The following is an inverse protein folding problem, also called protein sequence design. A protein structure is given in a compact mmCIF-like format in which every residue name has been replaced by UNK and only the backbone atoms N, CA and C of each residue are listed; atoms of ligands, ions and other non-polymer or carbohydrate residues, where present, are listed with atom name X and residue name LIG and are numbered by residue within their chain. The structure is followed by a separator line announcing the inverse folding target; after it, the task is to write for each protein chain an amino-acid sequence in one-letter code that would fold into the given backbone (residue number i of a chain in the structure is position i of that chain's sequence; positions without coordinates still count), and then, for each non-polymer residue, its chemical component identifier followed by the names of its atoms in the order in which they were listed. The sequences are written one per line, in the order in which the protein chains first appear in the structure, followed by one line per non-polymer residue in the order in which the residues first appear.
data_IF_364313890159
#
_entry.id   IF_364313890159
#
_cell.length_a   1.000
_cell.length_b   1.000
_cell.length_c   1.000
_cell.angle_alpha   90.00
_cell.angle_beta   90.00
_cell.angle_gamma   90.00
#
_symmetry.space_group_name_H-M   'P 1'
#
loop_
_entity.id
_entity.type
_entity.pdbx_description
1 polymer ?
#
# COMPACT_ATOMS: atom_id res chain seq x y z
N UNK A 1 -3.96 8.69 20.06
CA UNK A 1 -2.41 8.07 19.57
C UNK A 1 -1.99 6.90 20.48
N UNK A 2 -2.74 5.60 20.62
CA UNK A 2 -2.39 4.84 21.08
C UNK A 2 -2.71 3.42 20.49
N UNK A 3 -3.11 3.55 19.16
CA UNK A 3 -2.58 2.03 18.43
C UNK A 3 -1.68 2.09 17.64
N UNK A 4 -0.35 2.86 16.95
CA UNK A 4 0.22 3.20 16.25
C UNK A 4 1.44 1.97 17.05
N UNK A 5 2.27 2.10 18.49
CA UNK A 5 3.10 1.70 18.73
C UNK A 5 2.64 -0.52 18.78
N UNK A 6 1.06 -0.38 19.39
CA UNK A 6 0.69 -1.87 19.47
C UNK A 6 0.38 -2.50 18.00
N UNK A 7 0.25 -2.00 17.16
CA UNK A 7 -0.29 -1.87 16.00
C UNK A 7 0.70 -2.93 15.02
N UNK A 8 2.21 -2.09 15.19
CA UNK A 8 4.09 -2.22 14.75
C UNK A 8 4.01 -3.39 15.16
N UNK A 9 4.09 -3.47 16.82
CA UNK A 9 4.11 -4.48 17.29
C UNK A 9 3.07 -6.40 16.91
N UNK A 10 2.26 -5.83 16.44
CA UNK A 10 1.02 -6.83 16.18
C UNK A 10 2.34 -7.50 14.72
N UNK A 11 2.39 -6.68 14.20
CA UNK A 11 2.70 -6.56 12.55
C UNK A 11 4.02 -7.00 12.66
N UNK A 12 4.81 -6.45 13.47
CA UNK A 12 6.34 -7.50 13.66
C UNK A 12 5.64 -9.27 13.82
N UNK A 13 5.04 -9.24 15.05
CA UNK A 13 4.51 -10.37 15.49
C UNK A 13 4.12 -11.06 14.47
N UNK A 14 3.81 -10.73 13.50
CA UNK A 14 3.02 -11.38 12.41
C UNK A 14 4.19 -11.40 10.97
N UNK A 15 5.37 -11.19 11.11
CA UNK A 15 6.02 -11.34 10.65
C UNK A 15 5.82 -10.40 8.92
N UNK A 16 5.08 -9.67 8.76
CA UNK A 16 4.24 -8.76 7.91
C UNK A 16 6.07 -7.66 7.58
N UNK A 17 6.54 -7.33 8.51
CA UNK A 17 7.60 -6.18 8.17
C UNK A 17 8.89 -7.55 7.75
N UNK A 18 9.37 -6.55 6.23
CA UNK A 18 11.17 -7.35 6.53
C UNK A 18 12.26 -7.42 7.38
N UNK A 19 11.90 -6.17 8.11
CA UNK A 19 13.03 -6.41 9.41
C UNK A 19 12.17 -7.69 10.32
N UNK A 20 11.14 -8.08 10.56
CA UNK A 20 10.88 -9.46 11.10
C UNK A 20 11.33 -10.31 10.17
N UNK A 21 11.80 -10.62 9.10
CA UNK A 21 12.35 -11.82 8.55
C UNK A 21 13.76 -12.45 9.09
N UNK A 22 14.23 -11.53 10.05
CA UNK A 22 15.60 -11.44 10.88
C UNK A 22 17.08 -11.57 9.73
N UNK A 23 17.81 -12.44 9.66
CA UNK A 23 18.82 -12.57 8.91
C UNK A 23 18.14 -13.26 7.19
N UNK A 24 17.26 -13.66 6.95
CA UNK A 24 16.64 -13.99 6.09
C UNK A 24 15.92 -12.84 4.98
N UNK A 25 16.87 -13.14 3.45
CA UNK A 25 16.07 -12.54 2.36
C UNK A 25 14.62 -12.46 1.92
N UNK A 26 14.05 -13.52 2.05
CA UNK A 26 12.73 -13.79 1.84
C UNK A 26 12.31 -14.66 3.50
N UNK A 27 10.67 -14.19 3.14
CA UNK A 27 9.96 -14.79 3.64
C UNK A 27 9.90 -16.32 3.87
N UNK A 28 9.64 -17.48 4.65
CA UNK A 28 9.77 -18.71 4.65
C UNK A 28 8.59 -19.41 3.75
N UNK A 29 8.71 -19.80 2.18
CA UNK A 29 7.78 -20.40 1.61
C UNK A 29 6.71 -21.38 2.17
N UNK A 30 7.12 -22.20 3.26
CA UNK A 30 6.16 -23.00 3.85
C UNK A 30 4.87 -21.77 4.43
N UNK A 31 5.06 -20.26 4.32
CA UNK A 31 4.01 -19.79 5.14
C UNK A 31 3.04 -18.99 4.17
N UNK A 32 3.44 -19.70 2.58
CA UNK A 32 2.92 -18.85 1.74
C UNK A 32 2.10 -20.11 1.36
N UNK A 33 1.40 -19.93 0.32
CA UNK A 33 0.28 -21.13 -0.30
C UNK A 33 0.53 -20.17 -1.78
N UNK A 34 1.14 -20.53 -2.46
CA UNK A 34 1.71 -20.40 -4.02
C UNK A 34 0.55 -21.11 -4.61
N UNK A 35 -0.52 -20.80 -5.89
CA UNK A 35 -1.11 -21.08 -6.18
C UNK A 35 -0.88 -21.39 -7.84
N UNK A 36 -0.35 -19.70 -8.31
CA UNK A 36 0.96 -19.60 -9.21
C UNK A 36 2.06 -18.88 -8.95
N UNK A 37 3.18 -18.99 -9.34
CA UNK A 37 4.75 -18.19 -9.01
C UNK A 37 4.70 -16.92 -8.82
N UNK A 38 3.47 -16.39 -9.14
CA UNK A 38 3.42 -14.64 -9.50
C UNK A 38 3.35 -13.93 -8.16
N UNK A 39 1.68 -15.08 -7.10
CA UNK A 39 1.04 -14.67 -6.77
C UNK A 39 0.86 -16.01 -5.52
N UNK A 40 0.64 -15.23 -4.08
CA UNK A 40 0.79 -16.67 -3.49
C UNK A 40 -0.51 -15.46 -1.97
N UNK A 41 -1.09 -16.29 -1.37
CA UNK A 41 -1.44 -15.71 -0.29
C UNK A 41 -0.97 -16.83 1.32
N UNK A 42 -1.33 -15.63 2.07
CA UNK A 42 -1.04 -16.09 3.70
C UNK A 42 -2.50 -15.82 4.44
N UNK A 43 -2.52 -16.81 5.26
CA UNK A 43 -3.71 -16.69 6.06
C UNK A 43 -2.89 -16.76 7.47
N UNK A 44 -3.14 -15.43 8.53
CA UNK A 44 -2.50 -15.56 9.57
C UNK A 44 -3.77 -15.06 10.56
N UNK A 45 -3.18 -16.00 11.89
CA UNK A 45 -4.40 -14.86 13.04
C UNK A 45 -4.01 -13.98 14.01
N UNK A 46 -4.86 -13.37 13.79
CA UNK A 46 -4.76 -11.89 15.02
C UNK A 46 -6.01 -11.79 15.60
N UNK A 47 -5.77 -12.11 17.44
CA UNK A 47 -6.79 -11.77 17.92
C UNK A 47 -6.98 -9.73 18.21
N UNK A 48 -6.06 -9.59 17.40
CA UNK A 48 -6.28 -7.88 17.32
C UNK A 48 -6.64 -7.24 16.18
N UNK A 49 -7.33 -7.84 15.22
CA UNK A 49 -7.40 -7.53 13.77
C UNK A 49 -8.36 -5.96 13.66
N UNK A 50 -9.14 -6.12 14.70
CA UNK A 50 -9.63 -4.24 15.09
C UNK A 50 -8.95 -3.16 15.34
N UNK A 51 -7.47 -3.80 15.93
CA UNK A 51 -6.72 -3.03 16.12
C UNK A 51 -5.81 -2.58 15.42
N UNK A 52 -5.27 -3.52 14.05
CA UNK A 52 -5.12 -3.17 13.00
C UNK A 52 -5.99 -2.55 11.87
N UNK A 53 -6.79 -2.68 12.04
CA UNK A 53 -7.45 -2.00 10.92
C UNK A 53 -8.13 -0.42 11.40
N UNK A 54 -7.65 0.10 12.78
CA UNK A 54 -8.31 1.56 13.26
C UNK A 54 -6.64 1.70 13.25
N UNK A 55 -5.38 1.09 13.00
CA UNK A 55 -3.94 1.85 12.62
C UNK A 55 -4.26 2.37 11.16
N UNK A 56 -4.73 1.50 10.32
CA UNK A 56 -4.64 1.66 8.94
C UNK A 56 -5.36 3.02 8.51
N UNK A 57 -6.46 2.50 9.33
CA UNK A 57 -7.63 4.24 9.26
C UNK A 57 -7.05 4.99 9.45
N UNK A 58 -6.08 5.21 10.99
CA UNK A 58 -5.63 6.44 11.50
C UNK A 58 -5.01 6.96 10.53
N UNK A 59 -3.58 6.21 9.90
CA UNK A 59 -2.79 6.78 8.59
C UNK A 59 -3.80 7.82 7.88
N UNK A 60 -4.77 6.88 7.03
CA UNK A 60 -5.45 7.49 6.05
C UNK A 60 -6.03 8.82 6.59
N UNK A 61 -6.68 9.06 7.88
CA UNK A 61 -7.09 10.24 8.57
C UNK A 61 -6.07 11.14 8.52
N UNK A 62 -5.00 10.94 8.96
CA UNK A 62 -3.44 11.91 8.94
C UNK A 62 -3.17 11.96 7.77
N UNK A 63 -2.87 11.46 6.59
CA UNK A 63 -2.82 11.27 5.56
C UNK A 63 -3.77 12.49 4.52
N UNK A 64 -4.91 12.42 4.99
CA UNK A 64 -6.20 13.25 3.86
C UNK A 64 -6.15 14.78 4.87
N UNK A 65 -5.73 14.58 5.99
CA UNK A 65 -5.88 16.28 6.76
C UNK A 65 -4.31 16.49 6.55
N UNK A 66 -3.24 16.52 6.03
CA UNK A 66 -1.91 17.13 6.30
C UNK A 66 -1.43 17.69 5.17
N UNK A 67 -0.74 18.54 5.42
CA UNK A 67 -0.24 19.66 4.64
C UNK A 67 1.39 19.31 3.89
N UNK A 68 1.81 18.28 4.28
CA UNK A 68 2.79 18.06 3.51
C UNK A 68 2.98 18.08 2.33
N UNK A 69 4.31 18.20 1.29
CA UNK A 69 4.30 17.81 0.33
C UNK A 69 4.20 16.76 -0.58
N UNK A 70 4.46 15.58 0.24
CA UNK A 70 4.08 13.75 -0.25
C UNK A 70 2.96 13.81 -0.64
N UNK A 71 2.20 14.02 0.59
CA UNK A 71 0.67 13.23 0.87
C UNK A 71 -0.47 14.60 0.32
N UNK A 72 -0.23 15.99 -0.75
CA UNK A 72 -1.36 16.88 -1.34
C UNK A 72 -2.07 15.91 -2.08
N UNK A 73 -1.77 14.58 -2.73
CA UNK A 73 -2.67 13.84 -3.53
C UNK A 73 -3.59 12.76 -2.65
N UNK A 74 -3.09 12.61 -1.41
CA UNK A 74 -4.38 11.88 -0.77
C UNK A 74 -5.60 13.05 0.02
N UNK A 75 -6.56 12.69 -1.14
CA UNK A 75 -7.31 14.03 -0.63
C UNK A 75 -8.93 13.03 0.04
N UNK A 76 -9.69 13.49 0.50
CA UNK A 76 -11.41 12.70 0.69
C UNK A 76 -12.51 14.06 0.75
N UNK A 77 -13.41 13.90 0.45
CA UNK A 77 -14.67 14.53 0.72
C UNK A 77 -14.80 14.90 1.77
N UNK A 78 -15.24 16.09 2.48
CA UNK A 78 -15.66 16.17 4.03
C UNK A 78 -16.54 15.26 4.51
N UNK A 79 -17.31 14.91 3.55
CA UNK A 79 -18.55 14.04 4.49
C UNK A 79 -17.25 12.42 4.40
N UNK A 80 -16.48 11.48 3.70
CA UNK A 80 -15.92 10.68 4.02
C UNK A 80 -14.58 11.31 4.69
N UNK A 81 -13.88 12.35 5.08
CA UNK A 81 -13.02 13.06 6.26
C UNK A 81 -13.92 12.58 7.34
N UNK A 82 -14.90 13.46 7.29
CA UNK A 82 -15.65 13.32 8.92
C UNK A 82 -15.92 11.61 9.26
N UNK A 83 -16.57 11.06 8.47
CA UNK A 83 -17.08 9.83 8.45
C UNK A 83 -15.40 9.15 9.40
N UNK A 84 -13.80 9.24 8.12
CA UNK A 84 -13.39 8.44 9.33
C UNK A 84 -12.81 9.07 10.16
N UNK A 85 -12.93 10.41 10.60
CA UNK A 85 -12.29 11.66 11.85
C UNK A 85 -13.11 10.54 12.83
N UNK A 86 -14.52 10.12 12.89
CA UNK A 86 -15.09 9.65 13.92
C UNK A 86 -15.23 8.04 14.15
N UNK A 87 -14.60 7.43 13.25
CA UNK A 87 -14.62 5.87 13.22
C UNK A 87 -12.89 6.07 14.25
N UNK A 88 -12.15 6.97 13.95
CA UNK A 88 -10.25 6.75 14.17
C UNK A 88 -10.23 7.60 16.10
N UNK A 89 -11.29 8.60 15.53
CA UNK A 89 -11.38 9.05 17.28
C UNK A 89 -12.07 8.49 18.65
N UNK A 90 -13.47 7.69 18.05
CA UNK A 90 -14.23 7.22 18.89
C UNK A 90 -12.96 5.53 19.53
N UNK A 91 -12.44 5.22 18.33
CA UNK A 91 -12.01 3.95 18.74
C UNK A 91 -12.69 2.93 17.74
N UNK A 92 -13.86 3.06 17.11
CA UNK A 92 -14.82 2.30 16.30
C UNK A 92 -14.28 1.50 14.93
N UNK A 93 -13.76 0.80 14.74
CA UNK A 93 -13.46 0.02 13.44
C UNK A 93 -14.72 0.26 12.50
N UNK A 94 -15.66 -0.20 12.93
CA UNK A 94 -17.15 -0.35 12.13
C UNK A 94 -17.37 0.75 11.32
N UNK A 95 -18.31 0.12 10.57
CA UNK A 95 -18.62 -0.93 9.74
C UNK A 95 -17.34 -1.42 8.57
N UNK A 96 -17.60 -2.44 8.76
CA UNK A 96 -16.17 -3.22 7.87
C UNK A 96 -16.23 -2.38 6.15
N UNK A 97 -17.16 -2.42 5.27
CA UNK A 97 -17.66 -2.22 4.57
C UNK A 97 -17.41 -0.66 4.42
N UNK A 98 -16.83 -0.03 4.92
CA UNK A 98 -16.69 1.56 5.15
C UNK A 98 -14.78 1.79 4.97
N UNK A 99 -14.27 2.22 4.00
CA UNK A 99 -12.96 1.87 3.48
C UNK A 99 -12.19 0.48 3.77
N UNK A 100 -12.37 -0.44 2.84
CA UNK A 100 -11.73 -1.60 2.68
C UNK A 100 -10.42 -1.82 2.58
N UNK A 101 -9.54 -2.75 3.34
CA UNK A 101 -7.75 -2.37 3.70
C UNK A 101 -7.58 -3.66 2.88
N UNK A 102 -6.65 -3.88 2.22
CA UNK A 102 -6.15 -5.27 1.60
C UNK A 102 -5.05 -4.81 1.82
N UNK A 103 -4.20 -6.20 2.40
CA UNK A 103 -2.53 -5.96 2.44
C UNK A 103 -1.75 -6.95 0.80
N UNK A 104 -1.09 -6.84 1.25
CA UNK A 104 -0.09 -7.28 -0.03
C UNK A 104 1.48 -7.33 0.55
N UNK A 105 2.37 -8.39 1.00
CA UNK A 105 3.45 -8.15 1.20
C UNK A 105 4.21 -8.73 0.36
N UNK A 106 5.78 -7.88 0.13
CA UNK A 106 6.60 -8.89 -0.79
C UNK A 106 6.91 -9.85 0.07
N UNK A 107 7.46 -11.31 -0.44
CA UNK A 107 7.92 -11.84 0.08
C UNK A 107 9.14 -12.37 -0.44
N UNK A 108 10.01 -11.27 -0.96
CA UNK A 108 11.44 -11.65 -1.19
C UNK A 108 11.89 -9.69 -0.51
N UNK A 109 13.06 -9.59 0.12
CA UNK A 109 13.56 -8.39 0.35
C UNK A 109 14.25 -7.32 -1.18
N UNK A 110 13.72 -6.32 -1.09
CA UNK A 110 13.99 -5.39 -2.00
C UNK A 110 14.76 -4.42 -1.67
N UNK A 111 15.40 -3.51 -2.18
CA UNK A 111 16.10 -2.49 -1.71
C UNK A 111 15.50 -1.56 -0.56
N UNK A 112 15.56 -0.95 0.11
CA UNK A 112 15.12 -0.46 1.38
C UNK A 112 14.67 1.06 0.82
N UNK A 113 13.15 1.06 0.20
CA UNK A 113 12.73 2.49 -0.10
C UNK A 113 11.50 2.94 0.42
N UNK A 114 11.35 4.43 1.14
CA UNK A 114 10.47 4.49 2.28
C UNK A 114 9.36 5.60 0.92
N UNK A 115 8.56 4.99 0.58
CA UNK A 115 7.93 5.40 -0.42
C UNK A 115 6.75 6.34 -0.01
N UNK A 116 6.16 7.28 -0.24
CA UNK A 116 5.25 8.43 -0.12
C UNK A 116 3.62 7.42 -0.46
N UNK A 117 3.05 7.71 0.12
CA UNK A 117 1.74 7.30 -0.12
C UNK A 117 1.13 7.52 -1.54
N UNK A 118 0.54 6.65 -2.21
CA UNK A 118 -0.25 7.07 -3.26
C UNK A 118 -1.37 6.82 -3.51
N UNK A 119 -1.83 7.41 -4.80
CA UNK A 119 -3.40 7.53 -5.25
C UNK A 119 -3.45 6.40 -6.36
N UNK A 120 -4.46 5.83 -6.94
CA UNK A 120 -4.39 4.67 -7.79
C UNK A 120 -5.95 4.47 -7.99
N UNK A 121 -6.17 3.91 -9.30
CA UNK A 121 -7.69 4.00 -9.83
C UNK A 121 -7.61 1.80 -9.64
N UNK A 122 -8.74 1.42 -9.27
CA UNK A 122 -8.65 0.08 -9.50
C UNK A 122 -9.78 -0.02 -10.31
N UNK A 123 -9.55 -1.09 -11.76
CA UNK A 123 -11.19 -1.26 -11.85
C UNK A 123 -11.04 -2.87 -11.31
N UNK A 124 -12.07 -2.89 -11.24
CA UNK A 124 -12.95 -4.25 -10.65
C UNK A 124 -13.56 -4.87 -12.03
N UNK A 125 -13.62 -5.67 -12.00
CA UNK A 125 -14.28 -6.42 -13.30
C UNK A 125 -15.96 -6.82 -13.06
N UNK A 126 -16.63 -6.99 -13.76
CA UNK A 126 -18.11 -7.12 -14.17
C UNK A 126 -18.24 -8.73 -13.11
N UNK A 127 -19.04 -8.46 -11.55
CA UNK A 127 -19.67 -9.63 -11.59
C UNK A 127 -20.85 -10.03 -11.57
N UNK A 128 -21.90 -10.84 -11.15
CA UNK A 128 -23.37 -10.90 -11.24
C UNK A 128 -23.51 -10.46 -10.91
N UNK A 129 -24.44 -9.46 -11.32
CA UNK A 129 -25.36 -8.38 -10.71
C UNK A 129 -24.25 -7.15 -10.67
N UNK A 130 -23.36 -6.91 -10.97
CA UNK A 130 -22.54 -5.82 -10.32
C UNK A 130 -21.61 -5.11 -11.52
N UNK A 131 -21.67 -4.15 -12.34
CA UNK A 131 -21.18 -3.70 -13.09
C UNK A 131 -19.49 -3.73 -12.94
N UNK A 132 -18.88 -3.42 -13.89
CA UNK A 132 -17.08 -2.91 -13.97
C UNK A 132 -17.39 -2.05 -13.35
N UNK A 133 -16.49 -1.44 -12.27
CA UNK A 133 -16.09 0.17 -11.40
C UNK A 133 -14.84 0.29 -11.71
N UNK A 134 -14.55 1.31 -11.46
CA UNK A 134 -13.54 2.23 -10.93
C UNK A 134 -13.67 2.50 -9.78
N UNK A 135 -12.93 2.08 -8.81
CA UNK A 135 -12.33 2.51 -7.51
C UNK A 135 -11.18 3.34 -7.14
N UNK A 136 -11.37 4.57 -6.54
CA UNK A 136 -10.47 5.02 -5.99
C UNK A 136 -9.53 4.32 -4.95
N UNK A 137 -8.57 4.17 -4.83
CA UNK A 137 -7.73 3.46 -3.72
C UNK A 137 -6.38 4.36 -3.15
N UNK A 138 -6.50 3.57 -1.91
CA UNK A 138 -4.79 5.09 -1.41
C UNK A 138 -4.26 3.41 -0.87
N UNK A 139 -2.61 3.84 -1.22
CA UNK A 139 -1.58 2.58 -0.98
C UNK A 139 -0.60 3.91 0.16
N UNK A 140 -0.79 2.95 1.06
CA UNK A 140 0.48 2.87 1.85
C UNK A 140 1.45 1.82 2.42
N UNK A 141 2.97 2.06 1.84
CA UNK A 141 4.17 1.69 1.69
C UNK A 141 4.71 1.65 3.24
N UNK A 142 4.97 0.18 3.50
CA UNK A 142 5.99 -0.10 5.06
C UNK A 142 6.61 -1.20 4.62
N UNK A 143 7.87 -1.40 5.13
CA UNK A 143 9.02 -2.22 4.83
C UNK A 143 8.86 -3.70 4.40
N UNK A 144 8.35 -4.09 3.11
CA UNK A 144 7.77 -5.23 2.57
C UNK A 144 6.38 -5.21 2.25
N UNK A 145 5.65 -4.38 3.19
CA UNK A 145 4.10 -3.82 3.03
C UNK A 145 3.50 -3.22 2.66
N UNK A 146 2.78 -3.77 2.39
CA UNK A 146 1.84 -2.49 1.25
C UNK A 146 0.19 -2.86 1.77
N UNK A 147 -0.38 -1.82 2.68
CA UNK A 147 -1.45 -1.42 2.54
C UNK A 147 -2.46 -0.42 1.54
N UNK A 148 -3.46 -1.19 1.30
CA UNK A 148 -4.71 -0.77 0.09
C UNK A 148 -5.74 -0.75 0.81
N UNK A 149 -6.16 0.75 0.89
CA UNK A 149 -7.52 1.18 0.99
C UNK A 149 -8.52 1.87 0.05
N UNK A 150 -9.35 1.25 0.16
CA UNK A 150 -10.40 1.76 -1.45
C UNK A 150 -11.14 2.51 -0.42
N UNK A 151 -11.69 3.80 -1.48
CA UNK A 151 -12.22 5.10 -1.42
C UNK A 151 -13.82 4.54 -1.86
N UNK A 152 -14.92 4.34 -1.09
CA UNK A 152 -16.17 3.67 -1.75
C UNK A 152 -16.78 4.63 -1.85
N UNK A 153 -16.95 6.07 -1.69
CA UNK A 153 -16.90 7.35 -2.55
C UNK A 153 -17.30 6.79 -4.24
N UNK A 154 -16.22 6.13 -4.73
CA UNK A 154 -16.31 5.39 -5.86
C UNK A 154 -16.64 4.32 -5.84
N UNK A 155 -16.90 3.68 -4.99
CA UNK A 155 -17.50 1.76 -5.01
C UNK A 155 -19.13 2.22 -5.08
N UNK A 156 -19.95 2.27 -6.15
CA UNK A 156 -20.99 2.53 -5.92
C UNK A 156 -21.81 1.15 -5.85
N UNK A 157 -21.00 -0.01 -5.94
CA UNK A 157 -22.11 -1.63 -6.16
C UNK A 157 -22.47 -2.02 -5.15
N UNK A 158 -22.55 -1.54 -3.85
CA UNK A 158 -22.78 -1.59 -2.69
C UNK A 158 -22.65 -3.17 -2.02
N UNK A 159 -21.64 -4.01 -2.97
CA UNK A 159 -21.43 -5.28 -2.34
C UNK A 159 -20.20 -5.14 -1.81
N UNK A 160 -19.82 -6.14 -0.81
CA UNK A 160 -18.76 -6.29 0.14
C UNK A 160 -17.81 -7.30 -0.82
N UNK A 161 -16.97 -6.80 -1.95
CA UNK A 161 -16.22 -7.31 -2.47
C UNK A 161 -15.19 -8.54 -1.94
N UNK A 162 -14.62 -7.69 -0.67
CA UNK A 162 -13.61 -8.12 0.04
C UNK A 162 -13.59 -8.46 1.30
N UNK A 163 -14.81 -9.22 1.37
CA UNK A 163 -15.26 -10.29 2.24
C UNK A 163 -14.42 -10.33 3.56
N UNK A 164 -14.20 -11.80 3.63
CA UNK A 164 -13.13 -12.07 4.62
C UNK A 164 -11.58 -11.54 4.80
N UNK A 165 -11.30 -10.94 3.26
CA UNK A 165 -9.99 -10.75 2.83
C UNK A 165 -9.90 -9.06 3.21
N UNK A 166 -10.63 -8.09 3.80
CA UNK A 166 -10.55 -7.34 4.60
C UNK A 166 -9.91 -7.29 6.18
N UNK A 167 -9.17 -6.04 5.84
CA UNK A 167 -8.31 -6.53 7.58
C UNK A 167 -9.32 -5.75 8.67
N UNK A 168 -9.65 -6.58 9.70
CA UNK A 168 -10.71 -5.75 10.88
C UNK A 168 -11.72 -6.94 10.84
N UNK A 169 -12.32 -7.96 10.18
CA UNK A 169 -13.17 -8.72 9.86
C UNK A 169 -13.24 -9.83 10.49
N UNK A 170 -12.61 -10.54 10.97
CA UNK A 170 -12.44 -11.70 11.83
C UNK A 170 -10.66 -11.82 12.44
N UNK A 171 -10.28 -13.00 13.14
CA UNK A 171 -9.02 -13.05 13.45
C UNK A 171 -8.46 -13.68 12.38
N UNK A 172 -9.13 -13.91 11.18
CA UNK A 172 -8.04 -14.19 10.37
C UNK A 172 -7.94 -13.25 9.50
N UNK A 173 -7.02 -13.05 9.19
CA UNK A 173 -5.85 -11.61 8.52
C UNK A 173 -5.38 -12.95 7.40
N UNK A 174 -6.04 -11.67 6.01
CA UNK A 174 -6.16 -12.50 4.53
C UNK A 174 -4.88 -11.79 3.88
N UNK A 175 -3.52 -12.09 3.66
CA UNK A 175 -2.60 -11.23 2.97
C UNK A 175 -1.99 -11.64 1.40
N UNK A 176 -2.44 -11.12 0.16
CA UNK A 176 -1.79 -11.42 -0.33
C UNK A 176 -0.34 -11.29 -0.75
N UNK A 177 0.50 -12.24 -1.43
CA UNK A 177 1.73 -12.35 -1.19
C UNK A 177 2.45 -12.53 -2.73
N UNK A 178 3.70 -11.88 -3.05
CA UNK A 178 3.92 -11.53 -3.92
C UNK A 178 5.98 -11.64 -3.92
N UNK A 179 6.29 -11.84 -4.56
CA UNK A 179 7.79 -11.83 -4.89
C UNK A 179 7.92 -10.01 -5.39
N UNK A 180 9.41 -9.57 -4.71
CA UNK A 180 9.40 -8.22 -4.89
C UNK A 180 10.16 -7.94 -6.79
N UNK A 181 10.36 -9.05 -6.99
CA UNK A 181 10.87 -9.57 -9.04
C UNK A 181 9.48 -9.15 -9.19
N UNK A 182 9.40 -8.08 -10.29
CA UNK A 182 8.92 -8.64 -10.95
C UNK A 182 7.06 -7.55 -10.17
N UNK A 183 7.21 -6.68 -9.42
CA UNK A 183 6.17 -6.54 -8.23
C UNK A 183 6.21 -4.71 -9.16
N UNK A 184 4.93 -4.13 -9.10
CA UNK A 184 4.83 -3.01 -9.54
C UNK A 184 6.07 -1.72 -8.62
N UNK A 185 6.73 -2.34 -7.24
CA UNK A 185 7.87 -1.76 -6.33
C UNK A 185 8.75 -1.55 -7.31
N UNK A 186 9.38 -2.91 -7.70
CA UNK A 186 10.29 -3.07 -8.70
C UNK A 186 10.45 -2.44 -10.04
N UNK A 187 9.29 -2.62 -10.76
CA UNK A 187 9.30 -1.44 -11.82
C UNK A 187 9.36 0.27 -11.40
N UNK A 188 8.86 0.51 -10.39
CA UNK A 188 8.69 1.56 -9.71
C UNK A 188 10.35 2.13 -9.03
N UNK A 189 11.07 1.51 -8.62
CA UNK A 189 12.08 2.08 -8.12
C UNK A 189 13.36 1.99 -9.53
N UNK A 190 12.84 1.16 -10.65
CA UNK A 190 13.82 0.78 -11.51
C UNK A 190 13.87 1.98 -12.62
N UNK A 191 11.99 2.36 -12.58
CA UNK A 191 12.07 3.86 -13.39
C UNK A 191 12.33 5.02 -12.78
N UNK A 192 12.73 5.11 -11.30
CA UNK A 192 13.33 5.91 -10.49
C UNK A 192 14.73 5.83 -10.89
N UNK A 193 15.70 5.15 -11.11
CA UNK A 193 16.58 4.59 -11.16
C UNK A 193 16.92 5.09 -12.38
N UNK A 194 16.19 5.00 -13.50
CA UNK A 194 16.51 5.51 -14.94
C UNK A 194 16.33 6.39 -14.83
N UNK A 195 15.26 7.18 -14.79
CA UNK A 195 14.91 8.44 -14.37
C UNK A 195 16.00 9.30 -13.76
N UNK A 196 16.43 8.96 -12.73
CA UNK A 196 17.57 9.78 -11.97
C UNK A 196 18.92 9.64 -12.77
N UNK A 197 19.62 8.35 -13.26
CA UNK A 197 20.35 8.41 -14.49
C UNK A 197 20.33 9.52 -15.61
N UNK A 198 19.43 9.16 -16.00
CA UNK A 198 19.12 10.45 -17.32
C UNK A 198 18.94 11.46 -16.52
N UNK A 199 18.81 12.31 -15.50
CA UNK A 199 18.70 13.26 -14.91
C UNK A 199 20.54 13.87 -14.78
N UNK A 200 20.60 12.63 -13.97
CA UNK A 200 22.26 12.82 -14.03
C UNK A 200 23.03 13.18 -15.28
N UNK A 201 23.10 12.46 -15.48
CA UNK A 201 23.86 12.52 -17.54
C UNK A 201 23.53 13.82 -17.54
N UNK A 202 22.19 13.97 -18.22
CA UNK A 202 22.40 15.42 -18.59
C UNK A 202 22.35 16.68 -17.71
N UNK A 203 23.10 16.55 -16.52
CA UNK A 203 23.30 17.65 -15.13
C UNK A 203 24.96 17.97 -15.82
N UNK A 204 25.87 16.46 -16.25
CA UNK A 204 26.89 16.05 -15.83
C UNK A 204 26.88 17.06 -17.41
N UNK A 205 26.54 16.60 -18.71
CA UNK A 205 26.67 16.87 -19.90
C UNK A 205 26.39 18.39 -19.85
N UNK A 206 25.39 19.49 -19.14
CA UNK A 206 25.53 20.91 -19.02
C UNK A 206 26.66 21.01 -18.24
N UNK A 207 27.33 20.30 -17.27
CA UNK A 207 28.62 21.10 -16.90
C UNK A 207 29.95 20.70 -17.39
N UNK A 208 30.13 19.80 -17.82
CA UNK A 208 31.10 19.34 -19.19
C UNK A 208 30.83 20.01 -21.14
N UNK A 209 29.57 21.55 -20.87
CA UNK A 209 29.74 21.98 -22.30
C UNK A 209 30.07 21.71 -23.29
N UNK A 210 29.54 20.30 -24.17
CA UNK A 210 29.68 20.27 -25.28
C UNK A 210 28.90 21.54 -26.00
N UNK A 211 30.11 22.45 -26.29
CA UNK A 211 30.20 23.76 -26.81
C UNK A 211 30.79 22.67 -28.60
N UNK A 212 30.07 22.34 -29.21
CA UNK A 212 30.60 22.52 -30.86
C UNK A 212 30.15 24.13 -31.14
N UNK A 213 31.31 24.30 -31.47
CA UNK A 213 31.31 26.01 -32.06
C UNK A 213 31.02 25.56 -33.80
N UNK A 214 29.86 26.06 -34.01
CA UNK A 214 29.77 26.12 -35.54
C UNK A 214 30.62 26.80 -36.40
N UNK A 215 31.87 26.52 -36.32
CA UNK A 215 32.61 27.14 -37.78
C UNK A 215 34.18 26.76 -37.35
N UNK A 216 33.97 26.20 -38.64
CA UNK A 216 35.36 25.48 -39.41
C UNK A 216 34.98 24.53 -40.70
N UNK A 217 34.38 24.98 -41.74
CA UNK A 217 34.61 25.04 -43.09
C UNK A 217 36.08 25.49 -43.62
#
# INVERSE_FOLDING_TARGET
MRYDDRAIVELRRLKLLWESFGQSDRLDGSEIEWPVPEWGFRRLKTPHFKLLRLFFLSLLWRAAITKLPGFTSITLSDIRLEVLRRMVADGDPEPQTVFPITLTQLATRGPWHTASPTVDYVTYEAVVGVPEQQVRSFRFYFDGLIARIDDEETDTSGVDRWSHAAVGRSEDLFVMARPFEGSRQSERIESLIRATEKRHLGAVARIFGWHRNPDQS
#
